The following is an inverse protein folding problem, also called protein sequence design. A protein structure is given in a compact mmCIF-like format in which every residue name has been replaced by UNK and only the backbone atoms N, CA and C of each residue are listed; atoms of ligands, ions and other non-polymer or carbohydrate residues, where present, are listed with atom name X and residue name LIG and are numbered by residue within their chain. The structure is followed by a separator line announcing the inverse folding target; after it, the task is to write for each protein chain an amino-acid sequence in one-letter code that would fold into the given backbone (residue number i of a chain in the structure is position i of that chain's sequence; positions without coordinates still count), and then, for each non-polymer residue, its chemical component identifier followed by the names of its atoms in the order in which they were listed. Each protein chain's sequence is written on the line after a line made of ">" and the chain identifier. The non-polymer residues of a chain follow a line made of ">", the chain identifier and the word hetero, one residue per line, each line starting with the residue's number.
data_IF_433353403170
#
_entry.id   IF_433353403170
#
_cell.length_a   1.000
_cell.length_b   1.000
_cell.length_c   1.000
_cell.angle_alpha   90.00
_cell.angle_beta   90.00
_cell.angle_gamma   90.00
#
_symmetry.space_group_name_H-M   'P 1'
#
loop_
_entity.id
_entity.type
_entity.pdbx_description
1 polymer ?
#
# COMPACT_ATOMS: atom_id res chain seq x y z
N UNK A 1 -16.54 -11.72 -29.09
CA UNK A 1 -15.39 -10.82 -28.71
C UNK A 1 -14.66 -10.98 -29.93
N UNK A 2 -14.52 -9.61 -30.67
CA UNK A 2 -13.61 -8.91 -32.01
C UNK A 2 -12.02 -9.26 -31.47
N UNK A 3 -10.84 -8.86 -32.13
CA UNK A 3 -9.82 -9.31 -32.19
C UNK A 3 -9.32 -7.66 -31.68
N UNK A 4 -10.01 -6.89 -31.50
CA UNK A 4 -9.57 -5.37 -31.12
C UNK A 4 -9.94 -5.46 -29.37
N UNK A 5 -11.19 -5.88 -29.15
CA UNK A 5 -11.99 -5.82 -27.68
C UNK A 5 -11.28 -6.78 -26.77
N UNK A 6 -10.58 -7.96 -27.30
CA UNK A 6 -9.66 -9.16 -26.72
C UNK A 6 -8.13 -8.18 -26.53
N UNK A 7 -7.89 -7.62 -27.49
CA UNK A 7 -6.25 -6.46 -27.32
C UNK A 7 -6.62 -4.99 -25.60
N UNK A 8 -7.25 -5.09 -25.94
CA UNK A 8 -8.14 -3.86 -25.03
C UNK A 8 -7.84 -4.63 -23.23
N UNK A 9 -8.83 -5.96 -23.47
CA UNK A 9 -9.45 -6.80 -22.30
C UNK A 9 -7.59 -7.23 -21.59
N UNK A 10 -6.89 -7.48 -22.14
CA UNK A 10 -5.46 -7.90 -22.04
C UNK A 10 -4.53 -6.36 -21.65
N UNK A 11 -4.86 -5.75 -22.42
CA UNK A 11 -4.21 -4.11 -21.81
C UNK A 11 -4.37 -3.72 -20.31
N UNK A 12 -5.85 -3.74 -20.34
CA UNK A 12 -6.35 -3.82 -18.59
C UNK A 12 -6.26 -4.23 -17.68
N UNK A 13 -5.99 -5.60 -18.01
CA UNK A 13 -5.46 -6.55 -17.02
C UNK A 13 -4.00 -6.56 -16.91
N UNK A 14 -2.66 -6.16 -18.05
CA UNK A 14 -1.57 -5.95 -17.34
C UNK A 14 -1.54 -4.67 -16.89
N UNK A 15 -2.25 -3.46 -16.56
CA UNK A 15 -2.22 -2.07 -16.31
C UNK A 15 -2.51 -2.50 -14.75
N UNK A 16 -3.61 -2.85 -14.50
CA UNK A 16 -4.56 -3.08 -12.81
C UNK A 16 -3.23 -4.22 -12.47
N UNK A 17 -2.50 -5.44 -13.34
CA UNK A 17 -1.03 -6.17 -12.19
C UNK A 17 -0.22 -5.05 -12.25
N UNK A 18 0.00 -4.43 -13.11
CA UNK A 18 1.36 -3.16 -12.70
C UNK A 18 1.33 -2.06 -11.86
N UNK A 19 -0.20 -1.70 -12.30
CA UNK A 19 -0.63 -0.41 -10.68
C UNK A 19 -0.53 -0.91 -9.59
N UNK A 20 -1.07 -2.55 -9.06
CA UNK A 20 -0.84 -3.09 -7.63
C UNK A 20 0.60 -3.07 -7.31
N UNK A 21 1.23 -3.85 -8.31
CA UNK A 21 2.69 -4.19 -8.20
C UNK A 21 3.68 -2.85 -7.81
N UNK A 22 3.21 -1.44 -8.71
CA UNK A 22 3.98 -0.31 -8.23
C UNK A 22 3.32 0.14 -6.87
N UNK A 23 2.13 0.57 -6.36
CA UNK A 23 1.79 0.68 -5.25
C UNK A 23 2.01 0.03 -4.03
N UNK A 24 2.34 -1.28 -4.10
CA UNK A 24 2.68 -2.34 -3.14
C UNK A 24 4.46 -2.17 -2.46
N UNK A 25 5.19 -2.11 -3.98
CA UNK A 25 6.25 -2.14 -3.62
C UNK A 25 6.93 -1.35 -2.86
N UNK A 26 6.68 0.24 -2.49
CA UNK A 26 7.13 1.32 -1.59
C UNK A 26 7.03 0.53 0.14
N UNK A 27 5.66 0.00 0.54
CA UNK A 27 5.61 -0.58 1.45
C UNK A 27 6.29 -1.62 1.95
N UNK A 28 6.38 -3.01 0.84
CA UNK A 28 6.78 -4.07 0.95
C UNK A 28 8.47 -3.68 1.03
N UNK A 29 9.03 -2.95 0.44
CA UNK A 29 10.38 -2.41 0.89
C UNK A 29 10.82 -1.71 2.17
N UNK A 30 9.44 -0.89 2.72
CA UNK A 30 9.25 -0.02 4.16
C UNK A 30 9.54 -1.36 4.99
N UNK A 31 8.50 -2.21 4.86
CA UNK A 31 8.42 -3.24 6.09
C UNK A 31 9.77 -3.77 6.14
N UNK A 32 10.29 -4.41 5.03
CA UNK A 32 11.81 -5.12 5.12
C UNK A 32 12.88 -4.56 5.65
N UNK A 33 12.83 -3.14 5.30
CA UNK A 33 13.70 -2.12 5.96
C UNK A 33 13.89 -1.76 7.20
N UNK A 34 12.37 -2.20 7.75
CA UNK A 34 12.05 -1.85 9.60
C UNK A 34 12.50 -2.89 10.24
N UNK A 35 12.62 -4.45 9.36
CA UNK A 35 13.12 -5.34 10.26
C UNK A 35 14.94 -5.37 10.06
N UNK A 36 15.20 -5.07 9.25
CA UNK A 36 16.96 -4.91 9.23
C UNK A 36 17.28 -4.02 10.32
N UNK A 37 16.80 -3.02 11.17
CA UNK A 37 16.86 -1.72 11.22
C UNK A 37 15.85 -1.61 12.08
N UNK A 38 15.75 -2.30 13.15
CA UNK A 38 14.15 -2.47 13.90
C UNK A 38 14.89 -1.24 15.31
N UNK A 39 15.62 -1.96 15.81
CA UNK A 39 16.19 -1.06 17.02
C UNK A 39 16.04 0.74 16.41
N UNK A 40 16.82 1.12 15.62
CA UNK A 40 16.64 2.12 15.04
C UNK A 40 15.14 3.02 14.82
N UNK A 41 14.48 2.00 14.52
CA UNK A 41 12.97 2.38 14.55
C UNK A 41 12.27 2.90 15.10
N UNK A 42 12.54 1.77 16.34
CA UNK A 42 11.83 1.72 17.61
C UNK A 42 12.23 3.45 18.15
N UNK A 43 13.48 3.60 18.37
CA UNK A 43 14.34 4.95 19.09
C UNK A 43 13.37 6.25 18.00
N UNK A 44 13.76 5.98 16.77
CA UNK A 44 13.25 7.02 16.16
C UNK A 44 10.85 7.37 15.95
N UNK A 45 10.33 6.20 16.47
CA UNK A 45 9.15 5.95 16.83
C UNK A 45 9.10 7.01 18.08
N UNK A 46 9.60 6.39 19.27
CA UNK A 46 9.77 6.83 20.79
C UNK A 46 9.70 8.28 20.84
N UNK A 47 11.01 8.77 20.28
CA UNK A 47 11.10 10.00 20.05
C UNK A 47 9.90 10.87 19.38
N UNK A 48 8.99 10.49 18.83
CA UNK A 48 8.29 11.07 17.86
C UNK A 48 6.84 10.90 18.92
N UNK A 49 6.87 10.07 19.94
CA UNK A 49 5.69 9.91 21.04
C UNK A 49 5.08 8.99 20.44
N UNK A 50 5.53 7.97 19.97
CA UNK A 50 4.74 6.70 19.71
C UNK A 50 5.73 5.66 19.94
N UNK A 51 4.99 4.84 21.16
CA UNK A 51 5.36 3.65 21.49
C UNK A 51 5.88 2.27 20.81
N UNK A 52 7.37 1.80 20.82
CA UNK A 52 7.76 0.77 20.13
C UNK A 52 7.10 -0.26 19.70
N UNK A 53 5.86 -0.68 20.55
CA UNK A 53 5.16 -2.05 20.35
C UNK A 53 4.49 -1.83 19.29
N UNK A 54 4.40 -0.87 18.98
CA UNK A 54 3.56 -0.76 17.47
C UNK A 54 3.88 -1.03 16.20
N UNK A 55 5.58 -1.27 16.33
CA UNK A 55 6.45 -1.32 15.30
C UNK A 55 6.20 -2.61 14.36
N UNK A 56 5.69 -3.62 15.53
CA UNK A 56 5.41 -5.08 15.25
C UNK A 56 3.86 -4.95 14.68
N UNK A 57 2.81 -4.29 14.70
CA UNK A 57 1.89 -4.59 13.77
C UNK A 57 1.99 -3.60 12.35
N UNK A 58 2.92 -2.62 12.12
CA UNK A 58 3.33 -2.11 11.13
C UNK A 58 4.04 -2.63 10.34
N UNK A 59 4.81 -3.87 10.79
CA UNK A 59 5.66 -4.04 9.53
C UNK A 59 4.78 -5.34 9.44
N UNK A 60 4.18 -5.91 10.12
CA UNK A 60 3.30 -6.78 9.74
C UNK A 60 1.83 -6.83 8.20
N UNK A 61 1.37 -5.74 9.02
CA UNK A 61 0.69 -4.85 7.81
C UNK A 61 1.46 -4.21 6.42
N UNK A 62 2.75 -3.73 6.24
CA UNK A 62 3.30 -3.12 5.47
C UNK A 62 4.35 -4.36 4.56
N UNK A 63 4.25 -5.86 4.70
CA UNK A 63 4.65 -6.94 4.67
C UNK A 63 3.27 -7.81 3.58
N UNK A 64 1.94 -7.97 4.84
CA UNK A 64 0.99 -8.77 4.32
C UNK A 64 0.60 -8.14 3.31
N UNK A 65 0.14 -6.87 3.50
CA UNK A 65 -1.20 -6.28 2.59
C UNK A 65 -1.00 -6.41 1.68
N UNK A 66 0.87 -5.72 1.19
CA UNK A 66 1.42 -5.28 -0.27
C UNK A 66 1.24 -7.06 -0.82
N UNK A 67 1.74 -8.12 -0.15
CA UNK A 67 1.91 -9.22 -0.67
C UNK A 67 0.23 -9.17 -1.14
N UNK A 68 -0.60 -8.86 -0.71
CA UNK A 68 -1.87 -9.43 -1.14
C UNK A 68 -2.49 -8.98 -2.24
N UNK A 69 -2.10 -7.07 -2.06
CA UNK A 69 -2.54 -6.51 -3.01
C UNK A 69 -2.04 -7.17 -4.63
N UNK A 70 -0.83 -7.42 -4.70
CA UNK A 70 0.64 -7.90 -5.46
C UNK A 70 -0.39 -9.16 -6.17
N UNK A 71 -1.05 -10.36 -5.59
CA UNK A 71 -1.25 -11.69 -5.99
C UNK A 71 -2.73 -11.27 -6.05
N UNK A 72 -3.53 -10.10 -5.59
CA UNK A 72 -4.93 -9.74 -5.95
C UNK A 72 -5.69 -10.41 -5.77
N UNK A 73 -5.54 -10.66 -4.02
CA UNK A 73 -6.72 -11.73 -2.99
C UNK A 73 -6.51 -10.14 -2.08
N UNK A 74 -8.14 -10.20 -1.58
CA UNK A 74 -8.78 -9.73 -0.57
C UNK A 74 -7.93 -7.95 -0.75
N UNK A 75 -8.17 -7.63 -2.04
CA UNK A 75 -7.39 -6.40 -2.44
C UNK A 75 -8.29 -5.22 -2.08
N UNK A 76 -9.36 -5.08 -2.20
CA UNK A 76 -9.90 -4.38 -1.31
C UNK A 76 -9.76 -3.81 0.85
N UNK A 77 -10.20 -5.07 1.04
CA UNK A 77 -9.18 -4.87 2.75
C UNK A 77 -8.31 -4.50 2.63
N UNK A 78 -7.23 -5.26 1.97
CA UNK A 78 -5.21 -5.02 1.97
C UNK A 78 -5.46 -3.39 1.65
N UNK A 79 -5.65 -3.30 0.77
CA UNK A 79 -5.85 -1.21 0.58
C UNK A 79 -6.35 -0.27 1.12
N UNK A 80 -7.72 -0.74 2.17
CA UNK A 80 -8.14 -0.13 2.75
C UNK A 80 -7.38 0.23 4.05
N UNK A 81 -7.20 -0.91 4.48
CA UNK A 81 -5.98 -0.82 5.75
C UNK A 81 -4.32 -0.02 5.54
N UNK A 82 -4.06 -0.22 4.50
CA UNK A 82 -3.05 0.80 3.84
C UNK A 82 -3.27 2.17 3.65
N UNK A 83 -4.68 2.53 2.84
CA UNK A 83 -5.28 3.76 3.13
C UNK A 83 -5.04 4.28 3.96
N UNK A 84 -5.46 3.83 4.91
CA UNK A 84 -5.85 4.37 6.54
C UNK A 84 -4.47 4.62 7.83
N UNK A 85 -3.39 3.55 7.25
CA UNK A 85 -2.08 3.48 7.95
C UNK A 85 -1.37 4.56 7.16
N UNK A 86 -1.03 4.96 5.91
CA UNK A 86 -0.79 6.09 5.16
C UNK A 86 -0.89 7.62 5.79
N UNK A 87 -2.58 7.64 5.98
CA UNK A 87 -3.25 8.64 6.89
C UNK A 87 -2.56 8.43 8.16
N UNK A 88 -2.80 7.92 8.80
CA UNK A 88 -2.29 7.43 10.17
C UNK A 88 -1.04 8.11 10.08
N UNK A 89 0.01 7.48 9.75
CA UNK A 89 1.38 7.64 9.28
C UNK A 89 1.80 9.70 8.93
N UNK A 90 1.15 9.54 7.87
CA UNK A 90 1.01 11.56 7.51
C UNK A 90 1.13 12.01 8.35
N UNK A 91 -0.36 11.63 9.72
CA UNK A 91 -0.40 12.76 10.61
C UNK A 91 0.54 12.31 11.95
N UNK A 92 0.99 11.38 12.36
CA UNK A 92 1.88 11.35 13.50
C UNK A 92 3.15 11.49 13.04
N UNK A 93 3.61 11.44 12.06
CA UNK A 93 5.43 11.62 11.82
C UNK A 93 5.85 12.55 10.59
N UNK A 94 4.65 12.70 9.85
CA UNK A 94 4.87 14.04 9.05
C UNK A 94 4.09 15.67 9.61
N UNK A 95 3.94 15.67 10.67
CA UNK A 95 2.67 17.05 10.84
C UNK A 95 3.70 18.31 11.02
N UNK A 96 4.82 18.33 11.01
CA UNK A 96 5.80 19.59 10.66
C UNK A 96 6.10 20.22 9.17
N UNK A 97 4.31 20.68 9.00
CA UNK A 97 4.41 20.97 7.54
C UNK A 97 5.19 22.06 7.25
N UNK A 98 5.90 23.04 8.15
CA UNK A 98 6.63 23.87 7.63
C UNK A 98 8.09 23.25 7.19
N UNK A 99 8.47 22.40 7.62
CA UNK A 99 9.27 21.62 7.09
C UNK A 99 9.22 21.17 5.62
N UNK A 100 10.29 21.60 4.55
CA UNK A 100 9.87 21.40 3.19
C UNK A 100 9.96 19.51 2.97
N UNK A 101 10.73 18.35 3.98
CA UNK A 101 11.00 17.40 3.75
C UNK A 101 9.77 16.49 4.31
N UNK A 102 9.61 16.82 5.43
CA UNK A 102 8.11 16.24 6.24
C UNK A 102 7.11 16.70 5.51
N UNK A 103 7.08 18.27 5.05
CA UNK A 103 5.89 18.26 3.97
C UNK A 103 5.75 17.32 2.53
N UNK A 104 6.97 17.29 1.71
CA UNK A 104 6.55 16.72 0.85
C UNK A 104 6.52 14.72 1.38
N UNK A 105 6.87 14.42 2.57
CA UNK A 105 6.48 12.84 3.38
C UNK A 105 5.24 13.21 3.37
N UNK A 106 4.74 14.11 4.26
CA UNK A 106 3.48 13.86 4.46
C UNK A 106 2.37 13.98 3.07
N UNK A 107 2.83 14.83 1.85
CA UNK A 107 1.84 14.87 0.48
C UNK A 107 2.21 13.31 0.03
N UNK A 108 3.04 13.21 0.25
CA UNK A 108 3.38 11.43 -0.48
C UNK A 108 2.21 10.42 0.43
N UNK A 109 2.40 10.23 1.10
CA UNK A 109 1.58 9.77 2.01
C UNK A 109 -0.18 9.64 1.78
N UNK A 110 -0.48 10.89 1.79
CA UNK A 110 -2.11 11.50 1.54
C UNK A 110 -2.03 10.98 -0.31
N UNK A 111 -1.11 10.81 -1.03
CA UNK A 111 -1.51 10.52 -2.05
C UNK A 111 -1.25 9.35 -2.32
N UNK A 112 -0.48 8.51 -1.33
CA UNK A 112 -0.41 7.07 -1.60
C UNK A 112 -1.97 6.24 -1.07
N UNK A 113 -2.58 6.98 -0.05
CA UNK A 113 -3.89 6.73 0.08
C UNK A 113 -4.81 6.70 -0.65
N UNK A 114 -4.95 7.99 -1.63
CA UNK A 114 -5.37 8.14 -2.92
C UNK A 114 -5.37 6.89 -3.60
N UNK A 115 -4.12 6.56 -3.86
CA UNK A 115 -4.13 5.13 -5.01
C UNK A 115 -4.45 4.55 -4.20
N UNK A 116 -4.17 3.71 -2.65
CA UNK A 116 -5.39 2.80 -2.46
C UNK A 116 -6.89 2.97 -2.23
N UNK A 117 -7.15 4.32 -2.05
CA UNK A 117 -8.59 3.98 -2.54
C UNK A 117 -9.29 3.87 -3.59
N UNK A 118 -8.05 4.17 -4.57
CA UNK A 118 -8.99 3.49 -6.41
C UNK A 118 -8.97 1.89 -6.12
N UNK A 119 -8.23 1.84 -5.25
CA UNK A 119 -8.27 -0.14 -5.27
C UNK A 119 -9.47 -1.03 -4.68
N UNK A 120 -9.80 0.39 -3.73
CA UNK A 120 -11.20 -0.27 -2.46
C UNK A 120 -12.39 -0.26 -3.57
N UNK A 121 -12.38 0.44 -4.28
CA UNK A 121 -13.54 0.92 -5.03
C UNK A 121 -13.93 0.58 -6.35
N UNK A 122 -12.29 -0.10 -6.84
CA UNK A 122 -12.40 -0.66 -8.52
C UNK A 122 -12.99 -2.11 -7.82
N UNK A 123 -12.87 -2.75 -9.08
CA UNK A 123 -12.93 -4.15 -8.93
C UNK A 123 -11.42 -4.74 -9.80
N UNK A 124 -10.74 -5.68 -9.19
CA UNK A 124 -9.53 -6.26 -9.95
C UNK A 124 -9.86 -6.83 -10.88
N UNK A 125 -9.15 -7.16 -12.32
CA UNK A 125 -8.92 -7.34 -13.64
C UNK A 125 -8.51 -8.88 -13.34
N UNK A 126 -8.54 -9.48 -14.09
CA UNK A 126 -8.75 -11.27 -14.68
C UNK A 126 -6.99 -11.52 -13.93
N UNK A 127 -6.19 -10.99 -13.88
CA UNK A 127 -4.88 -11.07 -13.23
C UNK A 127 -4.70 -10.99 -11.87
N UNK A 128 -6.14 -11.51 -10.90
CA UNK A 128 -6.23 -11.77 -9.51
C UNK A 128 -6.69 -12.89 -8.89
N UNK A 129 -6.36 -13.23 -7.95
CA UNK A 129 -7.26 -14.45 -6.99
C UNK A 129 -8.66 -13.86 -6.99
N UNK A 130 -8.67 -12.88 -6.36
CA UNK A 130 -10.28 -12.61 -6.05
C UNK A 130 -10.94 -12.62 -7.50
N UNK A 131 -10.65 -12.32 -9.03
CA UNK A 131 -11.53 -12.46 -9.80
C UNK A 131 -11.84 -13.88 -10.22
N UNK A 132 -10.65 -14.86 -9.94
CA UNK A 132 -10.49 -16.14 -10.27
C UNK A 132 -11.66 -16.86 -9.56
N UNK A 133 -11.82 -16.82 -7.77
CA UNK A 133 -12.29 -17.27 -6.91
C UNK A 133 -13.97 -17.12 -7.14
N UNK A 134 -13.90 -15.49 -7.56
CA UNK A 134 -15.63 -15.19 -8.22
C UNK A 134 -16.14 -16.14 -9.09
N UNK A 135 -15.52 -16.16 -10.02
CA UNK A 135 -15.74 -16.96 -11.55
C UNK A 135 -16.26 -18.59 -11.16
N UNK A 136 -15.67 -19.17 -10.30
CA UNK A 136 -16.58 -20.46 -9.63
C UNK A 136 -17.50 -20.39 -8.73
#
# INVERSE_FOLDING_TARGET
>A
MNKASKRTKNMNNILDLTARILISLIFLLSGINKIGNYEGTVGWMESMGMPGIFLVPAIILEIGAPILIMIGYKVKVSAALLSIFCIATAVIFHNNLSDQMQFISFMKNIALAGGFLFLVVNETKDFSLDKKLNNR
#
